data_IF_785662686662
#
_entry.id   IF_785662686662
#
_cell.length_a   1.000
_cell.length_b   1.000
_cell.length_c   1.000
_cell.angle_alpha   90.00
_cell.angle_beta   90.00
_cell.angle_gamma   90.00
#
_symmetry.space_group_name_H-M   'P 1'
#
loop_
_entity.id
_entity.type
_entity.pdbx_description
1 polymer ?
#
# COMPACT_ATOMS: atom_id res chain seq x y z
N UNK A 1 -32.66 -47.98 36.09
CA UNK A 1 -32.17 -47.85 35.33
C UNK A 1 -32.56 -47.12 33.77
N UNK A 2 -33.59 -46.54 34.09
CA UNK A 2 -34.46 -46.02 32.89
C UNK A 2 -34.24 -44.37 33.07
N UNK A 3 -33.75 -43.97 34.16
CA UNK A 3 -33.59 -42.46 34.17
C UNK A 3 -32.29 -41.30 34.21
N UNK A 4 -31.25 -42.69 33.93
CA UNK A 4 -30.22 -42.09 33.92
C UNK A 4 -29.79 -41.87 32.36
N UNK A 5 -30.46 -42.70 31.78
CA UNK A 5 -30.15 -42.53 30.08
C UNK A 5 -30.78 -41.29 29.47
N UNK A 6 -32.25 -40.65 29.92
CA UNK A 6 -33.02 -38.95 29.72
C UNK A 6 -31.82 -38.18 30.06
N UNK A 7 -31.11 -38.42 30.95
CA UNK A 7 -30.17 -37.05 31.61
C UNK A 7 -29.15 -36.79 31.00
N UNK A 8 -28.36 -37.57 30.21
CA UNK A 8 -27.53 -37.96 29.25
C UNK A 8 -27.51 -37.03 27.88
N UNK A 9 -29.01 -37.74 27.41
CA UNK A 9 -29.52 -37.32 26.42
C UNK A 9 -29.49 -35.84 25.83
N UNK A 10 -29.83 -34.94 27.21
CA UNK A 10 -30.26 -33.68 27.29
C UNK A 10 -28.88 -32.54 27.70
N UNK A 11 -27.75 -33.11 28.10
CA UNK A 11 -26.10 -32.78 28.54
C UNK A 11 -26.08 -32.48 26.71
N UNK A 12 -25.94 -33.81 26.20
CA UNK A 12 -25.22 -34.07 24.73
C UNK A 12 -26.37 -32.97 23.39
N UNK A 13 -27.23 -32.64 23.89
CA UNK A 13 -28.13 -31.87 23.18
C UNK A 13 -28.14 -30.37 23.67
N UNK A 14 -27.17 -30.06 24.55
CA UNK A 14 -27.05 -28.70 25.17
C UNK A 14 -25.54 -28.24 24.97
N UNK A 15 -24.94 -28.84 23.95
CA UNK A 15 -23.35 -28.44 24.22
C UNK A 15 -23.60 -28.19 22.18
N UNK A 16 -24.50 -28.59 21.86
CA UNK A 16 -24.85 -28.26 19.33
C UNK A 16 -24.76 -26.66 19.27
N UNK A 17 -25.20 -25.59 20.59
CA UNK A 17 -25.45 -24.68 20.18
C UNK A 17 -25.47 -23.49 20.25
N UNK A 18 -23.55 -23.68 20.81
CA UNK A 18 -22.70 -22.20 20.63
C UNK A 18 -21.49 -22.24 19.97
N UNK A 19 -21.86 -22.72 18.77
CA UNK A 19 -20.49 -22.47 17.60
C UNK A 19 -21.20 -22.11 16.42
N UNK A 20 -21.95 -21.11 16.74
CA UNK A 20 -22.54 -19.71 15.57
C UNK A 20 -21.32 -18.76 15.97
N UNK A 21 -19.75 -19.11 16.06
CA UNK A 21 -18.83 -18.04 15.91
C UNK A 21 -19.03 -16.89 14.92
N UNK A 22 -20.21 -15.94 14.86
CA UNK A 22 -20.04 -14.59 14.27
C UNK A 22 -18.58 -14.50 13.42
N UNK A 23 -18.34 -14.68 12.48
CA UNK A 23 -17.17 -14.27 11.81
C UNK A 23 -17.35 -13.13 11.86
N UNK A 24 -16.00 -11.93 12.76
CA UNK A 24 -16.07 -10.76 12.63
C UNK A 24 -15.87 -10.49 11.35
N UNK A 25 -16.59 -9.28 10.58
CA UNK A 25 -15.99 -8.81 9.75
C UNK A 25 -14.29 -8.65 8.99
N UNK A 26 -14.13 -9.26 7.98
CA UNK A 26 -12.62 -8.70 7.69
C UNK A 26 -12.38 -7.47 7.53
N UNK A 27 -11.55 -7.02 8.07
CA UNK A 27 -10.98 -5.85 8.17
C UNK A 27 -10.82 -5.28 6.34
N UNK A 28 -10.81 -4.36 5.80
CA UNK A 28 -10.59 -4.22 4.79
C UNK A 28 -8.80 -3.92 4.27
N UNK A 29 -8.15 -4.48 2.83
CA UNK A 29 -6.97 -4.17 2.85
C UNK A 29 -6.67 -2.67 2.92
N UNK A 30 -5.51 -2.48 3.64
CA UNK A 30 -4.85 -1.14 3.26
C UNK A 30 -4.75 -0.95 1.96
N UNK A 31 -4.76 0.08 1.28
CA UNK A 31 -4.15 0.59 -0.10
C UNK A 31 -3.75 2.11 -0.18
N UNK A 32 -2.87 2.28 -1.28
CA UNK A 32 -2.47 3.12 -1.67
C UNK A 32 -2.64 3.50 -3.03
N UNK A 33 -2.85 5.06 -3.74
CA UNK A 33 -2.79 5.09 -5.20
C UNK A 33 -2.10 6.08 -5.24
N UNK A 34 -1.21 5.99 -6.35
CA UNK A 34 -0.09 6.84 -6.77
C UNK A 34 -0.54 6.88 -7.92
N UNK A 35 -0.53 8.60 -8.09
CA UNK A 35 -0.59 8.94 -9.44
C UNK A 35 -0.05 9.98 -9.64
N UNK A 36 0.70 9.80 -10.97
CA UNK A 36 1.54 10.56 -11.69
C UNK A 36 0.89 12.17 -11.86
N UNK A 37 0.88 13.45 -11.22
CA UNK A 37 0.56 14.96 -11.21
C UNK A 37 1.10 16.15 -11.83
N UNK A 38 2.33 15.91 -12.35
CA UNK A 38 3.69 16.75 -12.96
C UNK A 38 2.86 17.58 -13.62
N UNK A 39 3.53 18.76 -13.57
CA UNK A 39 2.86 20.32 -13.89
C UNK A 39 3.61 19.96 -15.91
N UNK A 40 2.61 20.71 -16.62
CA UNK A 40 2.80 20.32 -18.73
C UNK A 40 4.43 21.00 -18.40
N UNK A 41 5.25 21.84 -18.02
CA UNK A 41 6.47 22.10 -18.23
C UNK A 41 7.57 21.11 -17.70
N UNK A 42 7.45 20.66 -16.65
CA UNK A 42 8.01 19.41 -16.56
C UNK A 42 7.86 17.95 -16.85
N UNK A 43 6.73 17.90 -17.35
CA UNK A 43 6.52 16.57 -18.24
C UNK A 43 6.84 17.04 -19.39
N UNK A 44 6.81 18.09 -20.13
CA UNK A 44 7.13 18.56 -21.67
C UNK A 44 8.36 17.75 -21.81
N UNK A 45 9.45 17.93 -20.66
CA UNK A 45 11.04 17.00 -21.01
C UNK A 45 10.98 15.85 -20.40
N UNK A 46 10.29 15.13 -19.74
CA UNK A 46 10.09 13.49 -19.58
C UNK A 46 9.21 12.44 -20.38
N UNK A 47 10.63 11.65 -20.69
CA UNK A 47 9.84 10.39 -21.33
C UNK A 47 8.87 9.72 -20.54
N UNK A 48 9.66 9.14 -19.58
CA UNK A 48 8.83 8.40 -18.58
C UNK A 48 9.45 8.53 -17.29
N UNK A 49 9.27 8.12 -16.21
CA UNK A 49 9.24 7.96 -14.83
C UNK A 49 9.17 6.65 -14.41
N UNK A 50 10.34 6.42 -13.57
CA UNK A 50 10.15 5.37 -12.45
C UNK A 50 9.78 5.47 -11.26
N UNK A 51 8.97 4.82 -10.40
CA UNK A 51 9.01 5.62 -9.58
C UNK A 51 8.88 3.85 -8.35
N UNK A 52 9.63 3.90 -7.47
CA UNK A 52 9.45 2.80 -6.26
C UNK A 52 8.89 3.76 -4.67
N UNK A 53 7.86 2.89 -4.80
CA UNK A 53 6.96 3.28 -2.83
C UNK A 53 8.00 2.07 -1.68
N UNK A 54 8.50 2.76 -0.94
CA UNK A 54 8.76 1.94 -0.16
C UNK A 54 8.02 2.11 1.04
N UNK A 55 7.63 0.73 1.82
CA UNK A 55 6.72 0.85 2.80
C UNK A 55 7.58 0.39 3.74
N UNK A 56 7.30 1.04 4.97
CA UNK A 56 8.28 1.06 6.14
C UNK A 56 6.75 0.88 7.60
N UNK A 57 7.58 -0.05 8.33
CA UNK A 57 6.77 -0.55 9.82
C UNK A 57 6.91 0.62 10.83
N UNK A 58 6.22 0.51 12.05
CA UNK A 58 6.41 1.46 13.19
C UNK A 58 7.83 1.98 13.73
N UNK A 59 8.99 1.03 13.40
CA UNK A 59 10.34 0.79 14.10
C UNK A 59 11.25 1.87 12.85
N UNK A 60 10.38 1.77 11.63
CA UNK A 60 11.40 2.41 10.78
C UNK A 60 12.03 1.13 9.96
N UNK A 61 11.22 0.44 9.80
CA UNK A 61 12.70 -0.72 8.81
C UNK A 61 11.25 -0.83 7.96
N UNK A 62 12.49 -0.94 6.48
CA UNK A 62 11.37 -1.06 5.24
C UNK A 62 11.02 -2.44 5.27
N UNK A 63 9.79 -2.87 5.24
CA UNK A 63 9.21 -4.06 5.05
C UNK A 63 8.90 -4.36 3.68
N UNK A 64 8.83 -3.34 2.95
CA UNK A 64 8.41 -3.79 1.25
C UNK A 64 8.99 -2.83 0.82
N UNK A 65 8.63 -3.31 -0.65
CA UNK A 65 8.44 -2.03 -1.76
C UNK A 65 7.49 -1.96 -3.03
N UNK A 66 7.22 -1.03 -3.69
CA UNK A 66 6.35 -1.24 -5.06
C UNK A 66 7.05 -0.67 -6.10
N UNK A 67 6.79 -1.02 -7.41
CA UNK A 67 6.96 -0.27 -8.39
C UNK A 67 6.10 0.18 -9.37
N UNK A 68 6.49 1.20 -9.78
CA UNK A 68 5.52 1.88 -10.97
C UNK A 68 6.18 2.33 -12.05
N UNK A 69 6.79 2.02 -12.92
CA UNK A 69 7.80 1.65 -14.01
C UNK A 69 7.30 2.26 -15.34
N UNK A 70 7.97 2.72 -16.03
CA UNK A 70 7.79 3.52 -17.32
C UNK A 70 6.08 4.26 -17.18
N UNK A 71 6.02 4.97 -15.80
CA UNK A 71 5.21 5.67 -16.07
C UNK A 71 5.59 7.42 -16.79
N UNK A 72 3.94 8.04 -17.24
CA UNK A 72 3.95 8.73 -17.35
C UNK A 72 2.66 9.47 -17.01
N UNK A 73 3.06 11.13 -17.29
CA UNK A 73 2.11 12.09 -16.38
C UNK A 73 0.89 11.90 -16.58
N UNK A 74 -0.26 11.54 -15.70
CA UNK A 74 -1.69 11.19 -15.35
C UNK A 74 -1.41 9.37 -15.25
N UNK A 75 -0.49 8.89 -15.23
CA UNK A 75 -0.30 7.25 -14.71
C UNK A 75 -0.82 7.22 -13.37
N UNK A 76 -1.22 6.36 -13.00
CA UNK A 76 -1.95 5.92 -11.91
C UNK A 76 -2.27 4.35 -11.41
N UNK A 77 -1.94 3.92 -9.96
CA UNK A 77 -1.61 2.32 -9.87
C UNK A 77 -2.62 2.48 -8.69
N UNK A 78 -2.88 2.01 -8.16
CA UNK A 78 -3.00 1.33 -6.19
C UNK A 78 -2.54 0.10 -6.19
N UNK A 79 -1.54 -0.15 -4.97
CA UNK A 79 -1.05 -1.46 -4.70
C UNK A 79 -1.56 -1.42 -3.04
N UNK A 80 -1.74 -2.60 -3.17
CA UNK A 80 -1.97 -3.58 -1.25
C UNK A 80 -0.55 -3.21 -0.27
N UNK A 81 -0.60 -2.59 0.75
CA UNK A 81 0.27 -1.82 1.39
C UNK A 81 1.11 -3.46 2.01
N UNK A 82 1.69 -3.85 2.54
CA UNK A 82 2.36 -4.91 3.59
C UNK A 82 1.45 -4.74 5.15
N UNK A 83 0.74 -5.62 5.43
CA UNK A 83 0.40 -5.69 6.43
C UNK A 83 0.80 -5.38 8.02
N UNK A 84 2.52 -4.93 7.80
CA UNK A 84 3.06 -4.13 9.08
C UNK A 84 3.40 -3.04 8.79
N UNK A 85 2.92 -2.45 7.51
CA UNK A 85 3.58 -0.90 6.81
C UNK A 85 2.61 -0.14 7.38
N UNK A 86 3.30 1.06 8.15
CA UNK A 86 1.98 2.35 8.74
C UNK A 86 2.75 3.58 7.88
N UNK A 87 3.70 3.36 7.25
CA UNK A 87 4.00 4.42 6.46
C UNK A 87 5.28 4.32 4.94
N UNK A 88 4.48 4.92 4.23
CA UNK A 88 5.05 5.03 2.02
C UNK A 88 6.12 5.99 2.33
N UNK A 89 7.26 5.74 1.55
CA UNK A 89 7.85 6.68 0.90
C UNK A 89 8.54 6.94 -0.23
N UNK A 90 8.23 7.91 -1.28
CA UNK A 90 8.31 7.10 -2.42
C UNK A 90 9.47 8.22 -2.99
N UNK A 91 10.00 7.48 -3.99
CA UNK A 91 11.13 7.67 -4.72
C UNK A 91 11.45 7.59 -6.24
N UNK A 92 11.29 8.84 -6.95
CA UNK A 92 10.92 8.63 -8.51
C UNK A 92 12.14 9.33 -9.21
N UNK A 93 12.38 8.63 -10.25
CA UNK A 93 13.68 8.90 -11.30
C UNK A 93 12.82 9.40 -12.62
N UNK A 94 13.17 10.82 -13.32
CA UNK A 94 12.70 10.86 -14.55
C UNK A 94 14.16 10.64 -14.81
N UNK A 95 13.36 10.13 -16.56
CA UNK A 95 14.06 9.61 -17.84
C UNK A 95 13.94 10.73 -18.88
N UNK A 96 14.86 11.32 -19.75
CA UNK A 96 14.59 12.47 -20.93
C UNK A 96 14.40 11.62 -22.59
N UNK A 97 14.61 10.23 -21.61
CA UNK A 97 14.66 8.87 -23.46
C UNK A 97 14.71 7.94 -23.00
N UNK A 98 14.06 6.77 -23.91
CA UNK A 98 13.60 5.59 -23.34
C UNK A 98 15.21 4.89 -23.50
N UNK A 99 16.11 5.26 -23.33
CA UNK A 99 17.19 4.80 -23.14
C UNK A 99 18.21 4.48 -22.31
N UNK A 100 17.42 5.90 -21.48
CA UNK A 100 18.36 6.40 -20.70
C UNK A 100 18.53 5.54 -18.98
N UNK A 101 19.93 5.12 -19.31
CA UNK A 101 20.66 4.59 -17.91
C UNK A 101 20.50 5.21 -16.88
N UNK A 102 20.42 6.77 -16.85
CA UNK A 102 21.07 7.47 -15.88
C UNK A 102 19.72 8.63 -16.28
N UNK A 103 18.79 8.85 -14.83
CA UNK A 103 17.70 9.31 -14.89
C UNK A 103 18.30 11.18 -14.35
N UNK A 104 17.52 11.77 -15.23
CA UNK A 104 17.74 13.60 -15.33
C UNK A 104 17.66 14.37 -14.15
N UNK A 105 16.30 13.60 -13.41
CA UNK A 105 16.12 14.17 -12.73
C UNK A 105 15.46 13.36 -11.46
N UNK A 106 15.94 13.15 -9.73
CA UNK A 106 15.23 12.89 -8.99
C UNK A 106 14.50 13.35 -7.82
N UNK A 107 13.50 12.49 -7.11
CA UNK A 107 12.55 13.22 -6.21
C UNK A 107 12.42 12.00 -4.79
N UNK A 108 12.37 12.95 -4.26
CA UNK A 108 12.27 11.86 -2.92
C UNK A 108 10.96 12.75 -2.35
N UNK A 109 9.64 12.24 -2.34
CA UNK A 109 8.59 12.45 -1.60
C UNK A 109 8.28 12.73 -0.22
N UNK A 110 7.66 13.45 0.39
CA UNK A 110 7.29 13.28 1.71
C UNK A 110 6.89 11.84 2.36
N UNK A 111 6.94 11.37 3.63
CA UNK A 111 6.64 10.43 4.38
C UNK A 111 4.79 10.71 3.77
N UNK A 112 4.05 9.66 4.13
CA UNK A 112 2.87 9.24 3.87
C UNK A 112 2.35 8.25 5.01
N UNK A 113 1.96 8.61 6.06
CA UNK A 113 1.42 7.51 6.93
C UNK A 113 -0.12 6.92 6.02
N UNK A 114 0.02 5.67 6.59
CA UNK A 114 -1.06 4.52 6.20
C UNK A 114 -2.22 3.96 7.36
N UNK A 115 -3.41 4.30 6.76
CA UNK A 115 -4.79 4.31 7.44
C UNK A 115 -5.67 2.74 7.34
N UNK A 116 -5.27 2.28 8.90
CA UNK A 116 -5.46 0.40 8.08
C UNK A 116 -6.68 0.83 7.51
N UNK A 117 -7.21 -0.70 6.60
CA UNK A 117 -8.74 -0.57 6.06
C UNK A 117 -9.06 0.42 4.73
N UNK A 118 -8.14 1.61 4.78
CA UNK A 118 -8.06 2.51 4.07
C UNK A 118 -7.63 2.80 2.63
N UNK A 119 -7.91 3.39 1.58
CA UNK A 119 -6.98 3.80 0.31
C UNK A 119 -6.80 5.36 0.62
N UNK A 120 -5.11 5.66 0.35
CA UNK A 120 -4.74 7.12 0.15
C UNK A 120 -4.62 7.23 -0.46
N UNK A 121 -4.43 8.35 -1.28
CA UNK A 121 -4.21 8.89 -2.49
C UNK A 121 -2.68 10.13 -2.46
N UNK A 122 -1.82 8.78 -3.30
CA UNK A 122 -0.59 10.01 -3.01
C UNK A 122 -0.28 10.44 -4.67
N UNK A 123 -0.02 11.91 -4.72
CA UNK A 123 0.29 12.41 -5.39
C UNK A 123 1.59 12.81 -6.09
N UNK A 124 1.80 12.35 -7.35
CA UNK A 124 3.41 13.12 -7.76
C UNK A 124 3.27 14.34 -8.29
N UNK A 125 3.66 15.29 -7.63
CA UNK A 125 3.55 16.76 -8.32
C UNK A 125 4.99 17.71 -8.33
N UNK A 126 5.38 18.35 -8.65
CA UNK A 126 6.24 19.40 -9.18
C UNK A 126 6.90 19.84 -7.76
N UNK A 127 6.07 19.89 -6.70
CA UNK A 127 6.95 20.68 -5.56
C UNK A 127 7.24 19.40 -4.65
N UNK A 128 7.04 18.26 -5.21
CA UNK A 128 8.02 17.21 -4.45
C UNK A 128 9.52 17.10 -4.59
N UNK A 129 9.95 17.14 -2.94
CA UNK A 129 11.52 17.39 -3.18
C UNK A 129 11.92 16.44 -3.55
N UNK A 130 13.39 17.35 -4.37
CA UNK A 130 14.44 16.64 -4.88
C UNK A 130 15.29 16.30 -4.04
N UNK A 131 15.90 14.92 -4.24
CA UNK A 131 16.75 14.43 -3.32
C UNK A 131 17.34 13.63 -3.89
N UNK A 132 18.51 13.58 -3.69
CA UNK A 132 19.84 12.72 -4.23
C UNK A 132 19.84 10.93 -3.86
N UNK A 133 19.49 10.77 -2.64
CA UNK A 133 19.45 9.32 -1.82
C UNK A 133 18.35 8.72 -1.83
N UNK A 134 18.07 7.67 -2.37
CA UNK A 134 17.08 6.65 -2.21
C UNK A 134 16.70 6.23 -0.77
N UNK A 135 15.51 6.14 -0.40
CA UNK A 135 15.18 6.21 1.02
C UNK A 135 15.22 4.89 1.48
#
# INVERSE_FOLDING_TARGET
MKRILTSLLFVLALTLVFSCEKAEPATPDTTYTITMAMSTVTSSSAVHYDLTAYEYNEAGEKVANNALNMAVNGSSKTFTANSRAVKVKLYIKMYSDNSAVTPQYLWVQQVFYLEEGKNIELKVEDHTKVGKTEP
#
